data_IF_636505607361
#
_entry.id   IF_636505607361
#
_cell.length_a   1.000
_cell.length_b   1.000
_cell.length_c   1.000
_cell.angle_alpha   90.00
_cell.angle_beta   90.00
_cell.angle_gamma   90.00
#
_symmetry.space_group_name_H-M   'P 1'
#
loop_
_entity.id
_entity.type
_entity.pdbx_description
1 polymer ?
#
# COMPACT_ATOMS: atom_id res chain seq x y z
N UNK A 1 29.40 -8.77 2.11
CA UNK A 1 28.32 -8.84 1.08
C UNK A 1 27.72 -8.30 2.36
N UNK A 2 26.63 -6.80 1.78
CA UNK A 2 25.56 -6.13 2.26
C UNK A 2 25.02 -6.88 3.44
N UNK A 3 24.38 -6.29 4.64
CA UNK A 3 23.60 -7.17 5.35
C UNK A 3 22.43 -6.43 5.35
N UNK A 4 21.58 -6.37 4.65
CA UNK A 4 20.45 -6.11 4.87
C UNK A 4 19.66 -6.39 5.90
N UNK A 5 18.60 -5.25 6.70
CA UNK A 5 17.99 -5.86 8.12
C UNK A 5 17.03 -5.84 7.46
N UNK A 6 16.17 -4.50 6.75
CA UNK A 6 15.03 -4.32 6.38
C UNK A 6 14.82 -3.56 5.10
N UNK A 7 13.60 -3.13 4.75
CA UNK A 7 13.00 -2.43 3.16
C UNK A 7 11.98 -1.97 4.04
N UNK A 8 12.09 -0.32 3.90
CA UNK A 8 10.23 0.35 3.71
C UNK A 8 10.12 1.41 3.03
N UNK A 9 8.44 1.29 2.18
CA UNK A 9 8.14 2.41 1.46
C UNK A 9 8.95 3.90 2.21
N UNK A 10 9.23 4.32 0.95
CA UNK A 10 9.77 6.09 1.83
C UNK A 10 8.70 7.15 0.07
N UNK A 11 7.53 7.93 0.89
CA UNK A 11 6.73 8.59 -0.02
C UNK A 11 6.96 9.96 0.41
N UNK A 12 6.66 10.42 -0.53
CA UNK A 12 6.97 12.27 -0.59
C UNK A 12 5.53 12.52 0.15
N UNK A 13 5.49 13.81 0.27
CA UNK A 13 4.36 14.42 0.66
C UNK A 13 4.73 16.32 0.56
N UNK A 14 3.77 17.08 -0.38
CA UNK A 14 3.69 18.10 -0.17
C UNK A 14 3.04 19.10 0.67
N UNK A 15 2.30 18.17 1.41
CA UNK A 15 2.08 19.10 2.88
C UNK A 15 1.51 17.58 4.06
N UNK A 16 2.94 17.91 4.86
CA UNK A 16 3.12 16.47 5.62
C UNK A 16 1.60 16.67 6.70
N UNK A 17 1.07 17.84 7.20
CA UNK A 17 0.06 17.47 7.81
C UNK A 17 -1.14 16.88 7.44
N UNK A 18 -1.53 17.51 5.92
CA UNK A 18 -2.69 16.79 4.97
C UNK A 18 -2.10 15.49 5.05
N UNK A 19 -1.04 15.13 4.44
CA UNK A 19 -0.67 13.29 4.57
C UNK A 19 -0.99 12.84 5.86
N UNK A 20 -0.65 13.16 7.32
CA UNK A 20 -0.92 13.04 8.57
C UNK A 20 -2.39 12.53 8.54
N UNK A 21 -3.02 13.16 8.24
CA UNK A 21 -4.39 13.73 8.35
C UNK A 21 -5.22 12.12 7.68
N UNK A 22 -4.71 11.97 6.42
CA UNK A 22 -4.90 11.03 5.36
C UNK A 22 -4.89 9.90 5.97
N UNK A 23 -3.66 9.57 6.60
CA UNK A 23 -2.42 8.47 6.82
C UNK A 23 -3.56 7.64 8.33
N UNK A 24 -3.39 8.32 9.10
CA UNK A 24 -4.66 8.49 10.45
C UNK A 24 -5.67 8.24 10.00
N UNK A 25 -6.28 9.03 9.65
CA UNK A 25 -7.95 9.09 9.69
C UNK A 25 -8.72 8.06 8.59
N UNK A 26 -7.68 8.09 7.76
CA UNK A 26 -8.45 7.42 6.88
C UNK A 26 -8.09 5.97 6.73
N UNK A 27 -6.85 6.01 6.63
CA UNK A 27 -6.20 4.48 6.33
C UNK A 27 -5.83 3.87 8.12
N UNK A 28 -6.20 4.39 8.90
CA UNK A 28 -6.43 4.13 10.32
C UNK A 28 -4.79 4.00 11.05
N UNK A 29 -3.57 4.07 10.35
CA UNK A 29 -2.04 3.83 10.74
C UNK A 29 -1.76 4.82 11.79
N UNK A 30 -1.16 4.23 12.67
CA UNK A 30 -0.51 5.01 13.86
C UNK A 30 0.81 5.41 13.51
N UNK A 31 1.18 6.95 14.22
CA UNK A 31 2.16 7.66 13.92
C UNK A 31 3.35 7.19 14.83
N UNK A 32 4.45 6.51 15.02
CA UNK A 32 5.49 6.00 15.81
C UNK A 32 7.06 6.64 16.18
N UNK A 33 7.07 7.63 14.86
CA UNK A 33 7.98 8.46 14.99
C UNK A 33 7.91 9.89 14.28
N UNK A 34 8.02 10.85 14.83
CA UNK A 34 8.42 11.94 14.04
C UNK A 34 9.89 12.99 14.23
N UNK A 35 9.92 12.84 12.76
CA UNK A 35 11.03 13.65 12.38
C UNK A 35 11.05 15.37 12.24
N UNK A 36 11.58 16.10 13.05
CA UNK A 36 11.50 17.57 12.46
C UNK A 36 11.88 17.94 11.11
N UNK A 37 12.34 17.62 10.46
CA UNK A 37 13.02 18.15 9.17
C UNK A 37 11.60 17.94 7.81
N UNK A 38 10.63 17.90 7.88
CA UNK A 38 9.74 17.05 8.90
C UNK A 38 9.24 16.18 8.19
N UNK A 39 9.21 14.76 8.91
CA UNK A 39 8.85 13.30 8.23
C UNK A 39 7.99 12.09 9.65
N UNK A 40 7.71 11.52 8.73
CA UNK A 40 6.51 10.91 9.91
C UNK A 40 6.53 9.26 9.29
N UNK A 41 7.15 8.63 10.43
CA UNK A 41 7.15 6.83 10.29
C UNK A 41 5.64 6.44 11.23
N UNK A 42 5.35 5.63 10.14
CA UNK A 42 3.32 4.98 10.55
C UNK A 42 4.09 3.73 10.78
N UNK A 43 3.60 2.86 11.41
CA UNK A 43 3.18 1.19 11.79
C UNK A 43 2.43 1.25 10.95
N UNK A 44 2.72 0.10 10.03
CA UNK A 44 1.83 -1.02 9.49
C UNK A 44 1.84 -2.44 9.67
N UNK A 45 1.23 -2.89 10.67
CA UNK A 45 1.44 -4.55 10.41
C UNK A 45 3.03 -4.36 11.53
N UNK A 46 3.62 -5.75 10.91
CA UNK A 46 5.13 -5.65 11.18
C UNK A 46 5.96 -4.59 10.17
N UNK A 47 5.47 -3.94 9.11
CA UNK A 47 6.45 -3.06 8.60
C UNK A 47 6.24 -1.64 8.90
N UNK A 48 7.15 -0.63 8.08
CA UNK A 48 6.69 0.40 8.29
C UNK A 48 6.10 1.42 7.04
N UNK A 49 6.18 2.48 7.17
CA UNK A 49 5.78 3.75 6.26
C UNK A 49 6.80 4.41 6.52
N UNK A 50 7.31 4.91 5.88
CA UNK A 50 7.85 6.94 6.08
C UNK A 50 7.33 7.81 4.70
N UNK A 51 7.17 8.65 5.38
CA UNK A 51 6.40 10.16 5.06
C UNK A 51 7.47 10.96 4.92
N UNK A 52 7.88 12.13 3.96
CA UNK A 52 8.49 13.13 4.43
C UNK A 52 8.32 14.32 3.35
N UNK A 53 8.21 15.30 3.97
CA UNK A 53 7.69 16.65 3.02
C UNK A 53 9.22 17.31 2.46
N UNK A 54 8.32 17.27 0.93
CA UNK A 54 9.09 17.62 -0.38
C UNK A 54 8.19 18.16 -1.66
N UNK A 55 8.31 18.04 -2.35
CA UNK A 55 7.95 18.34 -3.28
C UNK A 55 6.97 17.80 -4.06
N UNK A 56 5.96 18.00 -5.18
CA UNK A 56 5.10 16.49 -5.60
C UNK A 56 6.00 15.62 -5.91
N UNK A 57 5.02 14.49 -6.07
CA UNK A 57 5.77 13.16 -6.25
C UNK A 57 5.52 13.27 -8.10
N UNK A 58 6.66 12.54 -8.23
CA UNK A 58 6.67 12.29 -10.36
C UNK A 58 6.86 10.79 -10.46
N UNK A 59 5.93 10.03 -9.43
CA UNK A 59 5.96 8.60 -9.98
C UNK A 59 4.33 8.22 -10.07
N UNK A 60 4.45 7.70 -11.50
CA UNK A 60 3.38 7.36 -12.38
C UNK A 60 2.53 6.01 -12.15
N UNK A 61 3.42 5.10 -10.93
CA UNK A 61 3.05 3.97 -10.86
C UNK A 61 2.99 3.46 -9.37
N UNK A 62 2.33 2.56 -8.65
CA UNK A 62 2.37 2.25 -7.47
C UNK A 62 3.27 2.22 -6.86
N UNK A 63 3.08 3.37 -5.95
CA UNK A 63 4.49 3.02 -4.87
C UNK A 63 4.34 2.52 -3.62
N UNK A 64 3.10 1.84 -3.32
CA UNK A 64 3.10 1.54 -1.86
C UNK A 64 1.71 0.44 -2.22
N UNK A 65 2.20 -0.82 -1.93
CA UNK A 65 0.63 -1.94 -1.64
C UNK A 65 0.46 -2.70 -0.21
N UNK A 66 -0.84 -2.39 0.06
CA UNK A 66 -1.33 -2.55 1.63
C UNK A 66 -1.59 -4.29 1.06
N UNK A 67 -1.44 -5.16 2.03
CA UNK A 67 -1.72 -6.58 1.60
C UNK A 67 -3.18 -6.48 3.20
N UNK A 68 -4.16 -6.99 2.27
CA UNK A 68 -5.85 -7.09 3.21
C UNK A 68 -5.79 -8.66 2.81
N UNK A 69 -7.11 -9.25 3.99
CA UNK A 69 -7.49 -10.52 4.25
C UNK A 69 -8.63 -10.51 3.66
N UNK A 70 -9.69 -9.38 2.80
CA UNK A 70 -10.73 -8.91 2.51
C UNK A 70 -11.01 -8.12 1.58
N UNK A 71 -10.59 -7.65 0.17
CA UNK A 71 -10.47 -6.36 -0.26
C UNK A 71 -11.83 -6.21 -0.37
N UNK A 72 -12.99 -6.51 -0.51
CA UNK A 72 -14.04 -6.29 -0.73
C UNK A 72 -14.81 -5.18 0.74
N UNK A 73 -14.52 -5.99 1.39
CA UNK A 73 -14.84 -5.11 3.06
C UNK A 73 -14.10 -4.06 3.47
N UNK A 74 -12.42 -3.98 3.20
CA UNK A 74 -11.59 -3.24 2.96
C UNK A 74 -11.55 -1.73 2.03
N UNK A 75 -12.12 -1.99 1.21
CA UNK A 75 -12.88 -1.11 0.05
C UNK A 75 -14.06 -0.45 0.40
N UNK A 76 -14.94 -1.67 1.41
CA UNK A 76 -16.15 -0.58 1.60
C UNK A 76 -16.04 0.63 2.53
N UNK A 77 -14.49 0.20 3.85
CA UNK A 77 -14.30 1.35 4.54
C UNK A 77 -13.77 1.95 4.27
N UNK A 78 -12.79 1.92 3.38
CA UNK A 78 -12.12 3.20 2.88
C UNK A 78 -13.35 4.12 1.75
N UNK A 79 -14.27 3.64 1.23
CA UNK A 79 -15.03 4.20 0.65
C UNK A 79 -15.77 5.42 1.80
N UNK A 80 -16.19 4.13 2.66
CA UNK A 80 -17.32 5.37 3.61
C UNK A 80 -16.45 6.23 4.46
N UNK A 81 -15.06 6.00 4.20
CA UNK A 81 -14.17 7.50 4.68
C UNK A 81 -13.91 8.45 3.24
N UNK A 82 -14.56 8.14 2.52
CA UNK A 82 -14.41 9.11 1.40
C UNK A 82 -13.04 9.22 0.07
N UNK A 83 -12.68 7.79 0.22
CA UNK A 83 -11.64 7.36 -0.82
C UNK A 83 -12.14 6.91 -2.29
N UNK A 84 -11.65 7.31 -3.11
CA UNK A 84 -12.05 7.06 -4.27
C UNK A 84 -11.12 6.02 -5.10
N UNK A 85 -11.51 4.67 -5.26
CA UNK A 85 -10.73 3.92 -6.33
C UNK A 85 -11.51 4.27 -7.06
N UNK A 86 -9.69 4.01 -8.22
CA UNK A 86 -9.51 4.20 -9.49
C UNK A 86 -9.77 3.31 -10.91
N UNK A 87 -10.59 3.20 -11.95
CA UNK A 87 -10.59 2.27 -12.83
C UNK A 87 -9.76 2.03 -13.93
N UNK A 88 -9.14 0.92 -14.00
CA UNK A 88 -8.07 1.05 -15.06
C UNK A 88 -8.54 -0.06 -15.88
N UNK A 89 -8.26 0.20 -17.39
CA UNK A 89 -8.53 -0.24 -18.58
C UNK A 89 -7.12 -0.56 -19.73
N UNK A 90 -6.11 -1.54 -19.45
CA UNK A 90 -5.50 -1.42 -20.49
C UNK A 90 -5.50 -3.06 -20.58
N UNK A 91 -5.11 -3.83 -21.63
CA UNK A 91 -5.00 -4.32 -22.18
C UNK A 91 -4.15 -5.46 -21.43
N UNK A 92 -5.22 -6.45 -20.89
CA UNK A 92 -4.43 -7.94 -19.82
C UNK A 92 -4.88 -7.20 -18.65
N UNK A 93 -5.20 -6.01 -18.36
CA UNK A 93 -5.90 -5.50 -16.89
C UNK A 93 -6.89 -4.77 -16.76
N UNK A 94 -7.68 -5.24 -16.37
CA UNK A 94 -9.17 -4.50 -16.39
C UNK A 94 -9.75 -4.67 -14.90
N UNK A 95 -10.21 -3.06 -14.32
CA UNK A 95 -10.98 -3.19 -13.07
C UNK A 95 -12.58 -3.60 -13.42
N UNK A 96 -13.06 -4.46 -12.80
CA UNK A 96 -14.32 -4.61 -12.66
C UNK A 96 -15.02 -4.02 -11.13
N UNK A 97 -15.90 -3.44 -10.97
CA UNK A 97 -16.01 -2.86 -9.17
C UNK A 97 -14.58 -2.27 -8.78
N UNK A 98 -13.94 -1.51 -9.56
CA UNK A 98 -12.71 -0.99 -9.13
C UNK A 98 -11.75 -2.33 -8.46
N UNK A 99 -11.97 -3.37 -9.19
CA UNK A 99 -10.89 -4.68 -8.36
C UNK A 99 -10.32 -5.35 -9.60
N UNK A 100 -9.23 -5.55 -10.00
CA UNK A 100 -8.66 -5.97 -11.11
C UNK A 100 -8.02 -7.77 -10.64
N UNK A 101 -8.13 -8.32 -11.27
CA UNK A 101 -7.67 -9.79 -10.84
C UNK A 101 -6.48 -10.18 -11.93
N UNK A 102 -6.04 -11.17 -11.31
CA UNK A 102 -4.31 -11.20 -11.84
C UNK A 102 -4.21 -12.58 -11.27
N UNK A 103 -3.54 -13.50 -12.27
CA UNK A 103 -2.92 -14.92 -11.40
C UNK A 103 -1.46 -15.19 -11.42
N UNK A 104 -1.12 -15.50 -10.60
CA UNK A 104 0.07 -15.65 -10.61
C UNK A 104 0.43 -17.24 -9.75
N UNK A 105 1.62 -17.38 -10.13
CA UNK A 105 2.06 -19.01 -9.79
C UNK A 105 0.29 -19.91 -9.55
N UNK A 106 -0.47 -19.85 -10.36
CA UNK A 106 -1.48 -20.33 -9.90
C UNK A 106 -2.56 -20.02 -8.91
N UNK A 107 -2.37 -18.84 -8.28
CA UNK A 107 -3.10 -18.43 -7.50
C UNK A 107 -3.24 -16.82 -7.80
N UNK A 108 -5.12 -16.82 -7.44
CA UNK A 108 -5.42 -15.27 -7.86
C UNK A 108 -5.18 -13.86 -7.27
N UNK A 109 -4.76 -13.19 -7.69
CA UNK A 109 -3.81 -11.84 -6.56
C UNK A 109 -5.32 -10.57 -7.50
N UNK A 110 -5.88 -10.25 -6.12
CA UNK A 110 -6.89 -9.05 -6.62
C UNK A 110 -6.66 -7.52 -6.14
N UNK A 111 -6.66 -7.40 -6.76
CA UNK A 111 -5.90 -5.27 -6.66
C UNK A 111 -7.16 -4.42 -6.86
N UNK A 112 -6.69 -3.53 -5.88
CA UNK A 112 -7.36 -1.99 -6.42
C UNK A 112 -6.33 -0.54 -6.18
N UNK A 113 -6.60 0.22 -6.60
CA UNK A 113 -5.68 1.04 -6.17
C UNK A 113 -6.55 2.68 -6.15
N UNK A 114 -6.16 3.47 -5.63
CA UNK A 114 -6.57 4.50 -5.07
C UNK A 114 -5.50 5.56 -4.81
N UNK A 115 -5.45 6.80 -4.73
CA UNK A 115 -4.73 7.95 -4.74
C UNK A 115 -4.87 8.63 -2.69
N UNK A 116 -3.20 8.37 -1.86
CA UNK A 116 -3.38 9.17 -1.20
C UNK A 116 -3.71 11.36 -2.06
N UNK A 117 -3.44 11.91 -0.43
CA UNK A 117 -3.84 13.78 -0.72
C UNK A 117 -2.79 14.21 -1.37
N UNK A 118 -1.80 13.53 -1.62
CA UNK A 118 -0.13 13.98 -1.96
C UNK A 118 0.09 13.65 -3.29
N UNK A 119 -0.95 12.77 -3.69
CA UNK A 119 -0.64 12.21 -5.33
C UNK A 119 0.05 11.02 -5.44
N UNK A 120 0.49 10.31 -4.70
CA UNK A 120 0.83 9.00 -4.70
C UNK A 120 0.02 7.74 -4.60
N UNK A 121 0.33 6.84 -6.31
CA UNK A 121 -0.45 6.01 -6.30
C UNK A 121 -0.82 4.67 -5.05
N UNK A 122 -1.70 4.39 -4.37
CA UNK A 122 -1.50 3.42 -4.06
C UNK A 122 -2.77 2.03 -4.20
N UNK A 123 -1.75 1.02 -3.31
CA UNK A 123 -2.92 -0.29 -4.02
C UNK A 123 -3.31 -1.00 -2.62
N UNK A 124 -4.52 -1.39 -2.36
CA UNK A 124 -4.51 -2.91 -1.76
C UNK A 124 -4.93 -3.99 -2.54
N UNK A 125 -4.16 -4.99 -1.69
CA UNK A 125 -4.20 -6.12 -2.13
C UNK A 125 -4.28 -7.57 -1.90
N UNK A 126 -5.38 -8.37 -2.09
CA UNK A 126 -5.68 -9.46 -1.99
C UNK A 126 -5.17 -10.65 -2.19
N UNK A 127 -4.37 -11.80 -1.58
CA UNK A 127 -3.82 -13.10 -2.41
C UNK A 127 -4.53 -13.74 -1.84
N UNK A 128 -4.92 -14.98 -2.54
CA UNK A 128 -5.49 -16.74 -2.45
C UNK A 128 -4.48 -17.07 -1.25
N UNK A 129 -5.29 -17.75 -0.48
CA UNK A 129 -4.51 -18.44 0.54
C UNK A 129 -3.42 -19.28 0.42
N UNK A 130 -3.21 -20.03 -0.85
CA UNK A 130 -2.29 -21.08 -1.38
C UNK A 130 -0.67 -20.36 -1.88
N UNK A 131 -1.45 -18.54 -2.30
CA UNK A 131 -0.31 -17.97 -2.99
C UNK A 131 0.52 -17.28 -1.24
N UNK A 132 -0.16 -16.98 -0.47
CA UNK A 132 0.08 -16.48 0.91
C UNK A 132 1.28 -17.71 1.50
N UNK A 133 0.32 -18.95 1.69
CA UNK A 133 1.27 -19.99 2.27
C UNK A 133 2.63 -20.13 1.53
N UNK A 134 2.82 -20.22 0.17
CA UNK A 134 4.18 -20.48 -0.31
C UNK A 134 4.69 -19.38 -0.36
N UNK A 135 4.45 -18.09 -0.42
CA UNK A 135 5.24 -17.05 0.38
C UNK A 135 5.90 -17.14 1.14
N UNK A 136 4.92 -17.23 2.31
CA UNK A 136 5.22 -17.72 3.90
C UNK A 136 6.52 -18.39 4.18
N UNK A 137 6.15 -19.81 3.20
CA UNK A 137 6.90 -20.58 3.45
C UNK A 137 8.68 -20.50 2.65
N UNK A 138 8.73 -19.75 1.52
CA UNK A 138 9.50 -18.93 0.77
C UNK A 138 10.24 -17.91 2.17
N UNK A 139 9.67 -17.27 2.25
CA UNK A 139 10.38 -15.89 3.41
C UNK A 139 10.79 -16.70 4.48
N UNK A 140 10.26 -18.00 5.15
CA UNK A 140 11.09 -18.82 6.09
C UNK A 140 12.29 -19.54 5.90
N UNK A 141 12.31 -19.91 4.34
CA UNK A 141 13.47 -20.63 3.81
C UNK A 141 14.52 -19.78 3.69
N UNK A 142 14.49 -18.50 3.31
CA UNK A 142 15.27 -17.95 3.01
C UNK A 142 15.91 -17.20 4.30
N UNK A 143 15.58 -17.69 5.56
CA UNK A 143 15.92 -17.33 6.81
C UNK A 143 16.98 -18.45 6.98
N UNK A 144 17.75 -19.60 6.18
CA UNK A 144 18.01 -20.62 6.83
C UNK A 144 19.67 -20.50 6.26
#
# INVERSE_FOLDING_TARGET
MANFKLVHPTLPAVDINRARNFYEEKLGLKVILEDPSPGLMFKVGDCRLYIYQRGATKADHTVAEFEVDDIEAEMRELRNKGIEFEDVDFPGLKTVNGIATMTMNGGEIRVAWFKDTEGNILAIEEMAKTLKEKLMAEMAGARA
#
